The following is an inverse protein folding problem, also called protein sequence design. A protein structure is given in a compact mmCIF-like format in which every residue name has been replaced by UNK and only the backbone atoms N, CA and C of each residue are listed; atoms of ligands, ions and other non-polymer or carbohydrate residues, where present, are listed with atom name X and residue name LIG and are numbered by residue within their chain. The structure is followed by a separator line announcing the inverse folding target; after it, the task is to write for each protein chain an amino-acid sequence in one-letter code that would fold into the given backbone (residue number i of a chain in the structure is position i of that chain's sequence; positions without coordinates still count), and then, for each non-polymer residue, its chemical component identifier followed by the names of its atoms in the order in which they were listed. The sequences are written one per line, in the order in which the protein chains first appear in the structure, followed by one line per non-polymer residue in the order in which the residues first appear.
data_IF_112976742296
#
_entry.id   IF_112976742296
#
_cell.length_a   1.000
_cell.length_b   1.000
_cell.length_c   1.000
_cell.angle_alpha   90.00
_cell.angle_beta   90.00
_cell.angle_gamma   90.00
#
_symmetry.space_group_name_H-M   'P 1'
#
loop_
_entity.id
_entity.type
_entity.pdbx_description
1 polymer ?
#
# COMPACT_ATOMS: atom_id res chain seq x y z
N UNK A 1 5.07 5.96 -5.20
CA UNK A 1 5.15 6.28 -3.99
C UNK A 1 5.23 5.00 -3.36
N UNK A 2 3.99 4.02 -3.76
CA UNK A 2 3.68 2.54 -3.96
C UNK A 2 2.92 1.70 -4.78
N UNK A 3 2.85 0.25 -5.05
CA UNK A 3 1.74 0.07 -5.73
C UNK A 3 1.44 -0.95 -4.59
N UNK A 4 -0.04 -1.07 -4.74
CA UNK A 4 -1.12 -2.10 -4.19
C UNK A 4 -1.55 -2.86 -5.05
N UNK A 5 -1.47 -4.28 -4.50
CA UNK A 5 -2.45 -5.00 -5.28
C UNK A 5 -3.42 -5.19 -4.68
N UNK A 6 -4.70 -5.40 -5.39
CA UNK A 6 -6.18 -6.64 -4.78
C UNK A 6 -5.85 -7.70 -5.13
N UNK A 7 -6.48 -8.69 -4.30
CA UNK A 7 -6.65 -10.26 -5.26
C UNK A 7 -7.68 -10.36 -5.76
N UNK A 8 -8.92 -9.94 -5.09
CA UNK A 8 -10.59 -9.92 -5.32
C UNK A 8 -11.12 -8.65 -4.72
N UNK A 9 -12.12 -8.42 -5.00
CA UNK A 9 -13.38 -7.45 -4.27
C UNK A 9 -13.42 -7.16 -3.39
N UNK A 10 -13.45 -7.84 -2.44
CA UNK A 10 -13.66 -8.39 -0.69
C UNK A 10 -12.25 -8.13 -0.08
N UNK A 11 -10.89 -8.91 -0.94
CA UNK A 11 -9.93 -8.62 -0.12
C UNK A 11 -9.02 -7.21 0.54
N UNK A 12 -8.50 -7.31 1.05
CA UNK A 12 -8.11 -5.90 1.85
C UNK A 12 -6.96 -5.77 0.88
N UNK A 13 -6.22 -4.34 0.63
CA UNK A 13 -5.20 -3.85 -0.55
C UNK A 13 -3.95 -4.43 0.04
N UNK A 14 -3.01 -4.98 -0.43
CA UNK A 14 -1.70 -4.99 -0.08
C UNK A 14 -0.80 -5.00 -0.76
N UNK A 15 0.40 -4.00 -0.08
CA UNK A 15 1.30 -3.10 -0.32
C UNK A 15 2.43 -4.04 -0.94
N UNK A 16 2.60 -4.42 -2.55
CA UNK A 16 3.30 -4.96 -3.04
C UNK A 16 5.20 -4.07 -3.74
N UNK A 17 5.02 -2.91 -3.76
CA UNK A 17 6.35 -2.69 -4.19
C UNK A 17 6.07 -1.03 -3.23
N UNK A 18 7.09 -0.17 -3.19
CA UNK A 18 7.59 1.15 -2.18
C UNK A 18 8.48 1.75 -3.59
N UNK A 19 8.05 2.26 -4.05
CA UNK A 19 8.84 3.36 -4.92
C UNK A 19 10.50 3.92 -4.39
N UNK A 20 11.49 3.74 -5.17
CA UNK A 20 13.14 4.44 -4.47
C UNK A 20 13.02 5.43 -3.63
N UNK A 21 13.04 5.38 -1.99
CA UNK A 21 13.45 6.31 -1.75
C UNK A 21 11.93 6.78 -1.06
N UNK A 22 10.88 5.90 -0.73
CA UNK A 22 9.84 5.81 -0.47
C UNK A 22 9.47 4.87 0.72
N UNK A 23 8.99 5.47 2.26
CA UNK A 23 9.01 4.60 3.04
C UNK A 23 7.60 4.01 3.68
N UNK A 24 7.53 2.99 4.56
CA UNK A 24 5.80 2.12 4.55
C UNK A 24 5.38 3.52 5.44
N UNK A 25 6.18 4.45 6.20
CA UNK A 25 5.21 5.46 6.88
C UNK A 25 5.35 6.60 6.11
N UNK A 26 5.27 7.09 5.17
CA UNK A 26 5.64 7.68 4.16
C UNK A 26 3.45 7.59 3.65
N UNK A 27 3.67 6.33 3.26
CA UNK A 27 2.70 5.86 2.02
C UNK A 27 1.35 5.26 3.23
N UNK A 28 1.91 5.25 4.92
CA UNK A 28 0.85 5.46 5.76
C UNK A 28 0.22 6.70 5.81
N UNK A 29 0.93 7.43 6.35
CA UNK A 29 0.71 9.37 6.15
C UNK A 29 -0.32 9.81 5.04
N UNK A 30 0.17 8.90 3.79
CA UNK A 30 -0.03 9.91 2.75
C UNK A 30 -1.65 8.69 2.33
N UNK A 31 -2.53 8.06 2.78
CA UNK A 31 -3.40 6.98 2.45
C UNK A 31 -4.22 6.61 3.46
N UNK A 32 -5.81 6.88 3.77
CA UNK A 32 -6.53 6.69 4.97
C UNK A 32 -7.15 5.00 3.85
N UNK A 33 -6.38 4.40 3.24
CA UNK A 33 -6.94 2.95 3.21
C UNK A 33 -6.21 1.94 3.58
N UNK A 34 -7.29 1.15 4.60
CA UNK A 34 -6.88 -0.24 5.31
C UNK A 34 -5.73 -1.10 4.16
N UNK A 35 -4.46 -1.32 4.52
CA UNK A 35 -3.94 -1.60 3.72
C UNK A 35 -3.10 -3.00 4.49
N UNK A 36 -2.51 -4.31 4.05
CA UNK A 36 -1.90 -5.01 4.81
C UNK A 36 -0.19 -5.02 4.36
N UNK A 37 1.15 -5.15 4.81
CA UNK A 37 2.06 -4.47 4.53
C UNK A 37 2.67 -6.86 4.05
#
# INVERSE_FOLDING_TARGET
LAVFQRSDHESPFRLVELAPGVTADEVAAKTTARYTA
#
